data_IF_462575668135
#
_entry.id   IF_462575668135
#
_cell.length_a   1.000
_cell.length_b   1.000
_cell.length_c   1.000
_cell.angle_alpha   90.00
_cell.angle_beta   90.00
_cell.angle_gamma   90.00
#
_symmetry.space_group_name_H-M   'P 1'
#
loop_
_entity.id
_entity.type
_entity.pdbx_description
1 polymer ?
#
# COMPACT_ATOMS: atom_id res chain seq x y z
N UNK A 1 -6.20 -7.17 6.89
CA UNK A 1 -5.36 -5.94 7.90
C UNK A 1 -5.03 -6.59 8.93
N UNK A 2 -5.65 -7.24 9.43
CA UNK A 2 -5.23 -7.64 10.87
C UNK A 2 -4.65 -8.68 10.96
N UNK A 3 -3.97 -9.32 10.19
CA UNK A 3 -3.17 -10.62 10.52
C UNK A 3 -1.57 -9.94 10.10
N UNK A 4 -1.46 -8.70 9.21
CA UNK A 4 -0.25 -8.41 9.32
C UNK A 4 0.30 -7.41 10.47
N UNK A 5 -1.03 -7.03 11.17
CA UNK A 5 -0.46 -6.12 12.34
C UNK A 5 -0.21 -7.05 13.34
N UNK A 6 -1.00 -8.19 13.41
CA UNK A 6 -0.90 -9.19 15.00
C UNK A 6 0.03 -9.55 14.77
N UNK A 7 0.78 -10.29 13.56
CA UNK A 7 2.56 -10.67 13.30
C UNK A 7 3.44 -9.66 13.61
N UNK A 8 3.08 -8.53 13.35
CA UNK A 8 4.26 -7.58 14.22
C UNK A 8 4.01 -7.26 15.40
N UNK A 9 2.87 -7.21 16.17
CA UNK A 9 2.89 -7.64 17.38
C UNK A 9 3.36 -8.22 18.03
N UNK A 10 3.02 -9.95 17.92
CA UNK A 10 3.81 -10.77 18.12
C UNK A 10 4.80 -10.78 18.17
N UNK A 11 5.87 -10.22 16.92
CA UNK A 11 7.13 -10.20 17.24
C UNK A 11 7.94 -8.98 17.51
N UNK A 12 7.39 -8.56 18.77
CA UNK A 12 7.82 -7.35 19.30
C UNK A 12 8.08 -6.12 18.31
N UNK A 13 7.17 -6.10 17.45
CA UNK A 13 7.29 -4.50 16.31
C UNK A 13 6.08 -3.82 16.63
N UNK A 14 6.32 -2.33 16.43
CA UNK A 14 4.82 -1.12 16.82
C UNK A 14 4.18 -1.52 15.36
N UNK A 15 3.24 -1.05 15.96
CA UNK A 15 2.24 -0.81 15.01
C UNK A 15 1.72 0.73 14.99
N UNK A 16 1.48 1.07 13.69
CA UNK A 16 0.47 2.73 13.81
C UNK A 16 -0.39 2.28 12.68
N UNK A 17 -1.61 2.20 13.35
CA UNK A 17 -3.11 2.57 12.47
C UNK A 17 -3.67 3.91 12.22
N UNK A 18 -3.77 4.11 11.12
CA UNK A 18 -4.66 5.48 10.46
C UNK A 18 -5.79 4.93 9.85
N UNK A 19 -7.44 5.49 10.89
CA UNK A 19 -8.50 5.21 10.36
C UNK A 19 -9.51 6.56 10.28
N UNK A 20 -10.06 6.45 9.28
CA UNK A 20 -10.91 7.54 9.14
C UNK A 20 -12.25 7.36 10.42
N UNK A 21 -12.77 8.49 10.82
CA UNK A 21 -13.90 8.77 11.53
C UNK A 21 -14.70 7.70 11.32
N UNK A 22 -15.30 7.65 10.02
CA UNK A 22 -16.79 7.16 9.35
C UNK A 22 -16.53 5.49 9.51
N UNK A 23 -14.91 5.03 9.45
CA UNK A 23 -14.61 3.63 10.12
C UNK A 23 -14.57 3.24 10.99
N UNK A 24 -14.96 3.90 12.35
CA UNK A 24 -14.81 3.40 13.20
C UNK A 24 -15.90 2.52 14.13
N UNK A 25 -17.25 2.21 13.27
CA UNK A 25 -18.04 1.85 13.51
C UNK A 25 -18.31 0.48 12.87
N UNK A 26 -17.21 0.38 11.89
CA UNK A 26 -17.28 -0.66 10.85
C UNK A 26 -15.97 -1.47 11.59
N UNK A 27 -15.11 -1.01 11.99
CA UNK A 27 -13.88 -2.02 12.27
C UNK A 27 -14.13 -2.21 14.00
N UNK A 28 -14.62 -3.44 14.04
CA UNK A 28 -14.02 -3.84 15.53
C UNK A 28 -12.84 -3.86 15.89
N UNK A 29 -12.60 -2.36 16.33
CA UNK A 29 -11.36 -2.14 16.92
C UNK A 29 -10.27 -3.08 17.35
N UNK A 30 -9.37 -3.81 16.23
CA UNK A 30 -8.47 -4.17 16.38
C UNK A 30 -7.64 -4.23 18.10
N UNK A 31 -7.98 -4.61 18.99
CA UNK A 31 -7.74 -4.44 20.45
C UNK A 31 -6.15 -4.94 20.58
N UNK A 32 -5.39 -3.64 20.88
CA UNK A 32 -3.77 -4.40 20.02
C UNK A 32 -2.50 -3.29 19.83
N UNK A 33 -3.47 -2.80 18.75
CA UNK A 33 -2.69 -1.82 18.05
C UNK A 33 -2.01 -0.73 19.41
N UNK A 34 -0.31 -0.93 18.69
CA UNK A 34 0.67 -0.07 19.39
C UNK A 34 0.17 1.68 19.40
N UNK A 35 -0.37 1.97 18.43
CA UNK A 35 -0.41 3.68 18.14
C UNK A 35 -2.15 3.70 17.06
N UNK A 36 -2.84 3.98 17.58
CA UNK A 36 -4.45 4.18 16.85
C UNK A 36 -4.55 5.50 16.05
N UNK A 37 -4.45 6.05 15.24
CA UNK A 37 -4.71 7.90 14.94
C UNK A 37 -5.94 7.77 14.29
N UNK A 38 -6.89 8.11 15.00
CA UNK A 38 -8.32 8.75 13.92
C UNK A 38 -8.35 10.20 13.78
N UNK A 39 -8.80 10.24 12.26
CA UNK A 39 -8.87 11.35 11.36
C UNK A 39 -9.63 11.73 10.53
N UNK A 40 -10.18 12.74 10.41
CA UNK A 40 -11.70 13.19 10.09
C UNK A 40 -12.25 12.46 8.42
N UNK A 41 -11.28 12.44 7.61
CA UNK A 41 -11.57 11.79 6.42
C UNK A 41 -10.26 10.48 5.60
N UNK A 42 -10.94 9.86 4.57
CA UNK A 42 -10.36 9.68 3.53
C UNK A 42 -8.90 9.83 3.50
N UNK A 43 -8.75 11.36 2.79
CA UNK A 43 -7.73 12.08 2.46
C UNK A 43 -6.60 12.28 3.56
N UNK A 44 -7.02 12.43 4.38
CA UNK A 44 -6.26 13.12 5.93
C UNK A 44 -5.84 11.49 6.30
N UNK A 45 -6.44 10.69 6.16
CA UNK A 45 -5.75 9.26 6.41
C UNK A 45 -4.39 8.72 5.07
N UNK A 46 -4.99 9.04 3.76
CA UNK A 46 -3.87 8.39 2.93
C UNK A 46 -2.96 9.22 3.17
N UNK A 47 -3.06 10.80 3.31
CA UNK A 47 -1.69 11.81 3.37
C UNK A 47 -1.21 11.12 4.97
N UNK A 48 -2.13 11.55 5.53
CA UNK A 48 -1.02 10.80 6.95
C UNK A 48 0.09 9.40 6.82
N UNK A 49 -0.46 8.48 6.34
CA UNK A 49 -0.20 7.19 6.16
C UNK A 49 1.04 7.13 5.18
N UNK A 50 0.86 8.19 3.98
CA UNK A 50 2.28 8.16 2.97
C UNK A 50 3.22 9.31 3.52
N UNK A 51 2.91 10.32 4.90
CA UNK A 51 4.13 10.43 5.25
C UNK A 51 4.39 9.63 6.06
N UNK A 52 3.92 8.92 7.03
CA UNK A 52 4.64 8.12 8.16
C UNK A 52 5.36 6.73 7.69
N UNK A 53 5.09 6.44 6.20
CA UNK A 53 5.89 5.43 5.57
C UNK A 53 7.30 5.71 4.54
N UNK A 54 8.15 5.04 4.53
CA UNK A 54 9.38 5.34 3.77
C UNK A 54 9.28 4.48 2.33
N UNK A 55 8.61 3.43 2.46
CA UNK A 55 8.07 2.76 1.55
C UNK A 55 6.50 1.71 1.58
N UNK A 56 5.63 1.94 0.61
CA UNK A 56 4.98 0.39 0.81
C UNK A 56 4.61 -0.60 0.04
N UNK A 57 4.44 -1.77 0.77
CA UNK A 57 4.37 -3.29 0.28
C UNK A 57 2.64 -3.26 -0.24
N UNK A 58 2.21 -3.78 -1.20
CA UNK A 58 0.77 -3.81 -1.45
C UNK A 58 0.79 -5.36 -1.50
N UNK A 59 0.15 -5.52 -0.49
CA UNK A 59 -0.83 -6.91 -0.43
C UNK A 59 -1.79 -7.32 -0.71
N UNK A 60 -2.25 -8.84 -1.79
CA UNK A 60 -3.63 -8.55 -1.80
C UNK A 60 -4.51 -8.05 -1.83
N UNK A 61 -5.61 -7.45 -1.91
CA UNK A 61 -6.46 -6.61 -2.22
C UNK A 61 -7.12 -5.69 -3.02
N UNK A 62 -8.63 -5.44 -2.44
CA UNK A 62 -9.73 -4.80 -3.57
C UNK A 62 -9.73 -3.45 -3.96
N UNK A 63 -10.88 -2.99 -4.10
CA UNK A 63 -10.74 -1.55 -4.44
C UNK A 63 -9.73 -0.32 -3.85
N UNK A 64 -10.00 -0.55 -2.41
CA UNK A 64 -9.43 0.27 -1.38
C UNK A 64 -8.01 0.56 -1.75
N UNK A 65 -7.47 -1.54 -2.10
CA UNK A 65 -5.69 -1.01 -1.84
C UNK A 65 -5.35 -0.61 -3.46
N UNK A 66 -6.17 -0.51 -4.20
CA UNK A 66 -5.96 -0.19 -6.02
C UNK A 66 -5.94 1.57 -5.43
N UNK A 67 -6.91 2.18 -4.80
CA UNK A 67 -7.31 3.43 -4.41
C UNK A 67 -5.55 3.92 -3.74
N UNK A 68 -5.23 3.25 -3.10
CA UNK A 68 -3.54 3.52 -2.55
C UNK A 68 -2.59 3.41 -3.45
N UNK A 69 -2.38 2.12 -3.50
CA UNK A 69 -1.63 1.84 -4.80
C UNK A 69 -1.62 2.97 -6.06
N UNK A 70 -2.49 2.96 -6.23
CA UNK A 70 -2.39 4.30 -7.61
C UNK A 70 -2.25 5.69 -7.52
N UNK A 71 -3.05 6.08 -6.23
CA UNK A 71 -2.15 7.10 -5.68
C UNK A 71 -0.85 7.25 -5.10
N UNK A 72 -0.35 6.42 -4.87
CA UNK A 72 1.25 6.50 -4.58
C UNK A 72 1.98 6.21 -5.60
N UNK A 73 1.72 5.56 -6.85
CA UNK A 73 2.32 5.47 -8.36
C UNK A 73 2.75 7.19 -9.04
N UNK A 74 1.23 7.38 -8.73
CA UNK A 74 0.44 9.40 -9.38
C UNK A 74 1.58 10.40 -8.62
N UNK A 75 1.60 10.40 -7.46
CA UNK A 75 2.13 11.37 -6.71
C UNK A 75 3.88 11.26 -6.70
N UNK A 76 4.38 9.84 -6.98
CA UNK A 76 5.65 9.58 -7.40
C UNK A 76 6.01 10.14 -8.89
N UNK A 77 4.92 9.74 -9.78
CA UNK A 77 5.44 10.52 -11.23
C UNK A 77 5.31 11.89 -11.32
N UNK A 78 4.27 12.95 -10.14
CA UNK A 78 4.34 13.92 -10.18
C UNK A 78 5.66 14.21 -9.04
N UNK A 79 6.20 13.93 -8.82
CA UNK A 79 7.61 14.01 -7.78
C UNK A 79 7.34 14.71 -6.20
N UNK A 80 6.04 14.02 -6.14
CA UNK A 80 5.48 15.02 -5.11
C UNK A 80 6.03 14.16 -3.52
N UNK A 81 6.46 12.92 -4.15
CA UNK A 81 7.22 11.76 -3.39
C UNK A 81 8.10 10.82 -3.70
N UNK A 82 9.19 10.39 -3.11
CA UNK A 82 9.97 9.08 -3.61
C UNK A 82 9.55 8.07 -3.02
N UNK A 83 8.24 7.37 -2.93
CA UNK A 83 7.94 5.70 -2.06
C UNK A 83 8.76 4.78 -2.71
N UNK A 84 9.43 3.67 -2.07
CA UNK A 84 9.62 2.84 -2.72
C UNK A 84 8.00 1.72 -2.41
N UNK A 85 7.75 1.53 -3.60
CA UNK A 85 5.87 0.55 -4.25
C UNK A 85 6.64 -0.88 -4.38
N UNK A 86 6.13 -1.36 -3.90
CA UNK A 86 6.31 -2.89 -3.98
C UNK A 86 4.95 -3.99 -4.12
N UNK A 87 4.78 -4.29 -5.15
CA UNK A 87 3.88 -5.07 -5.32
C UNK A 87 3.94 -6.70 -5.18
N UNK A 88 3.20 -7.09 -4.12
CA UNK A 88 3.93 -8.40 -3.34
C UNK A 88 2.57 -9.57 -4.28
N UNK A 89 3.48 -9.84 -5.27
CA UNK A 89 2.38 -10.94 -6.28
C UNK A 89 1.93 -12.12 -6.10
N UNK A 90 1.57 -12.38 -4.64
CA UNK A 90 2.07 -13.64 -3.88
C UNK A 90 0.49 -14.42 -4.68
N UNK A 91 1.53 -15.82 -5.42
CA UNK A 91 0.27 -16.49 -5.66
C UNK A 91 0.13 -16.57 -7.61
N UNK A 92 0.39 -15.48 -7.65
CA UNK A 92 -0.11 -14.46 -9.17
C UNK A 92 -1.40 -13.40 -9.07
N UNK A 93 -1.65 -13.41 -7.62
CA UNK A 93 -2.88 -12.20 -7.42
C UNK A 93 -3.12 -11.43 -8.22
N UNK A 94 -1.88 -10.20 -8.93
CA UNK A 94 -2.12 -9.43 -9.88
C UNK A 94 -1.64 -9.43 -10.87
N UNK A 95 -1.02 -10.67 -11.78
CA UNK A 95 -0.83 -11.36 -12.65
C UNK A 95 -1.85 -10.25 -14.17
N UNK A 96 -3.26 -10.04 -13.55
CA UNK A 96 -3.79 -9.22 -14.56
C UNK A 96 -3.53 -7.68 -14.37
N UNK A 97 -2.98 -6.99 -13.04
CA UNK A 97 -3.15 -5.95 -12.99
C UNK A 97 -1.89 -5.31 -13.19
N UNK A 98 -0.80 -6.28 -13.60
CA UNK A 98 0.58 -6.16 -14.19
C UNK A 98 0.47 -6.25 -15.80
N UNK A 99 -0.19 -7.25 -16.24
CA UNK A 99 -0.54 -7.12 -18.03
C UNK A 99 -1.09 -6.00 -18.16
N UNK A 100 -2.08 -4.61 -17.65
CA UNK A 100 -2.92 -4.27 -17.91
C UNK A 100 -1.91 -2.95 -17.80
N UNK A 101 -1.14 -2.64 -16.54
CA UNK A 101 0.11 -1.66 -16.54
C UNK A 101 1.35 -1.93 -17.78
N UNK A 102 1.36 -3.34 -18.45
CA UNK A 102 2.20 -3.04 -19.66
C UNK A 102 1.48 -2.94 -20.89
N UNK A 103 0.28 -3.35 -20.92
CA UNK A 103 -0.27 -2.94 -21.66
C UNK A 103 -0.59 -1.16 -22.12
N UNK A 104 -0.92 -0.37 -20.82
CA UNK A 104 -1.13 0.82 -20.43
C UNK A 104 0.49 1.56 -21.05
N UNK A 105 1.73 0.94 -20.91
CA UNK A 105 2.87 1.38 -21.33
C UNK A 105 2.76 1.37 -23.09
N UNK A 106 2.91 -0.08 -23.35
CA UNK A 106 2.66 -0.19 -24.89
C UNK A 106 1.39 0.94 -26.12
N UNK A 107 0.65 1.47 -25.07
CA UNK A 107 0.03 2.21 -25.68
C UNK A 107 0.15 4.02 -25.16
N UNK A 108 1.17 4.06 -24.82
CA UNK A 108 1.78 5.34 -24.49
C UNK A 108 1.28 6.21 -23.27
N UNK A 109 0.57 5.61 -22.50
CA UNK A 109 -0.42 6.21 -21.30
C UNK A 109 0.86 6.80 -20.55
N UNK A 110 1.54 6.03 -20.04
CA UNK A 110 2.32 5.95 -19.55
C UNK A 110 3.66 6.74 -20.03
N UNK A 111 4.54 7.61 -19.71
CA UNK A 111 5.51 8.52 -19.92
C UNK A 111 6.98 8.04 -19.56
N UNK A 112 7.28 7.45 -18.18
CA UNK A 112 7.89 6.54 -17.79
C UNK A 112 7.86 5.03 -17.76
N UNK A 113 9.27 4.41 -17.70
CA UNK A 113 8.73 2.56 -17.60
C UNK A 113 8.47 2.59 -16.22
N UNK A 114 7.47 2.09 -16.29
CA UNK A 114 6.61 1.51 -14.74
C UNK A 114 7.22 0.71 -13.79
N UNK A 115 8.33 0.08 -14.59
CA UNK A 115 9.28 -0.93 -13.59
C UNK A 115 10.09 0.35 -12.80
N UNK A 116 10.28 1.85 -13.26
CA UNK A 116 11.28 2.25 -12.22
C UNK A 116 10.20 3.22 -11.36
N UNK A 117 8.91 2.38 -11.10
CA UNK A 117 8.07 2.86 -9.84
C UNK A 117 7.15 2.30 -9.11
N UNK A 118 7.42 0.42 -9.23
CA UNK A 118 7.69 -0.04 -9.05
C UNK A 118 7.75 -1.54 -8.98
N UNK A 119 8.79 -2.06 -7.97
CA UNK A 119 9.05 -3.48 -7.95
C UNK A 119 8.24 -4.64 -7.67
N UNK A 120 8.19 -5.71 -8.21
CA UNK A 120 7.11 -7.11 -8.08
C UNK A 120 8.11 -7.79 -7.49
N UNK A 121 7.34 -8.59 -6.32
CA UNK A 121 7.92 -9.98 -5.74
C UNK A 121 6.96 -10.86 -5.67
N UNK A 122 7.19 -12.59 -5.48
CA UNK A 122 5.71 -13.04 -5.30
C UNK A 122 6.26 -13.62 -3.90
N UNK A 123 7.39 -13.62 -3.64
CA UNK A 123 7.25 -13.60 -2.11
C UNK A 123 8.03 -12.64 -0.74
N UNK A 124 7.78 -12.80 0.27
CA UNK A 124 8.36 -11.84 1.00
C UNK A 124 9.55 -12.09 1.06
N UNK A 125 10.34 -12.85 1.23
CA UNK A 125 11.74 -13.35 1.38
C UNK A 125 12.41 -12.29 0.06
N UNK A 126 12.09 -12.16 -0.90
CA UNK A 126 12.48 -11.74 -2.22
C UNK A 126 12.90 -9.87 -1.76
N UNK A 127 12.12 -9.28 -0.93
CA UNK A 127 11.23 -7.88 -0.64
C UNK A 127 12.95 -7.97 -0.03
N UNK A 128 13.71 -8.29 1.15
CA UNK A 128 14.53 -7.99 1.86
C UNK A 128 16.16 -8.80 1.23
N UNK A 129 15.96 -9.39 0.79
CA UNK A 129 17.33 -10.10 -0.07
C UNK A 129 17.94 -9.16 -0.65
#
# INVERSE_FOLDING_TARGET
>A
MGTVADAVMNNNGKVIGVIPEVLLSWEQQHKGITDLRVVSDMHVRKKMMYELCDAAIILPGGNGTLDELFELITWNALKIHEKKIILLNSAGFYDHLIAHIKNMQQQEFLHEDWQLRISIHDSPHTIFS
#
